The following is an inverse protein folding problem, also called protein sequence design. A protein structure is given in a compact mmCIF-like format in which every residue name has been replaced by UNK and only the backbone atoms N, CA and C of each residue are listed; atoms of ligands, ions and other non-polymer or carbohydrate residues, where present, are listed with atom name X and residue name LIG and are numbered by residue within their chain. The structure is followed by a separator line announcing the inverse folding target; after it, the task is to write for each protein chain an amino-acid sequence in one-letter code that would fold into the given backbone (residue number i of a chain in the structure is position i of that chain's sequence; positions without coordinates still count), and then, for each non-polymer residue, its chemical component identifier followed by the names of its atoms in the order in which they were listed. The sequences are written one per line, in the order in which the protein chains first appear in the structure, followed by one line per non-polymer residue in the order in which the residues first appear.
data_IF_854886834446
#
_entry.id   IF_854886834446
#
_cell.length_a   1.000
_cell.length_b   1.000
_cell.length_c   1.000
_cell.angle_alpha   90.00
_cell.angle_beta   90.00
_cell.angle_gamma   90.00
#
_symmetry.space_group_name_H-M   'P 1'
#
loop_
_entity.id
_entity.type
_entity.pdbx_description
1 polymer ?
#
# COMPACT_ATOMS: atom_id res chain seq x y z
N UNK A 1 5.94 -2.59 19.03
CA UNK A 1 6.97 -1.05 20.01
C UNK A 1 7.84 -2.26 20.45
N UNK A 2 9.02 -1.52 20.74
CA UNK A 2 10.40 -2.62 21.49
C UNK A 2 10.02 -3.08 22.47
N UNK A 3 9.16 -2.88 23.35
CA UNK A 3 8.42 -3.41 24.94
C UNK A 3 7.69 -4.91 24.45
N UNK A 4 7.00 -4.85 23.45
CA UNK A 4 6.70 -6.22 22.42
C UNK A 4 7.44 -7.47 21.85
N UNK A 5 8.27 -7.15 22.46
CA UNK A 5 9.25 -8.43 21.51
C UNK A 5 10.08 -8.53 20.35
N UNK A 6 10.78 -9.30 20.16
CA UNK A 6 11.37 -9.44 18.58
C UNK A 6 10.21 -9.73 17.58
N UNK A 7 10.14 -8.90 16.54
CA UNK A 7 9.34 -8.60 15.47
C UNK A 7 9.80 -10.00 14.68
N UNK A 8 10.62 -10.87 14.67
CA UNK A 8 10.84 -12.20 13.39
C UNK A 8 9.91 -13.16 14.45
N UNK A 9 9.91 -13.30 15.96
CA UNK A 9 9.69 -14.21 16.26
C UNK A 9 7.88 -13.94 16.52
N UNK A 10 7.41 -12.92 16.59
CA UNK A 10 5.98 -12.44 16.68
C UNK A 10 5.11 -12.41 15.42
N UNK A 11 6.13 -12.40 14.58
CA UNK A 11 5.37 -12.22 13.21
C UNK A 11 5.47 -14.05 12.68
N UNK A 12 6.69 -14.76 13.08
CA UNK A 12 6.63 -16.27 12.82
C UNK A 12 5.59 -16.57 13.09
N UNK A 13 4.68 -16.72 14.94
CA UNK A 13 4.13 -17.18 15.65
C UNK A 13 2.78 -16.23 14.92
N UNK A 14 2.53 -15.32 14.79
CA UNK A 14 1.14 -15.20 13.54
C UNK A 14 0.96 -15.53 12.53
N UNK A 15 1.76 -15.87 11.91
CA UNK A 15 1.77 -16.46 10.90
C UNK A 15 1.35 -17.86 10.63
N UNK A 16 1.69 -18.20 12.07
CA UNK A 16 1.69 -20.07 12.25
C UNK A 16 0.27 -19.80 12.32
N UNK A 17 -0.30 -19.02 13.50
CA UNK A 17 -1.83 -19.13 13.73
C UNK A 17 -2.69 -19.06 12.67
N UNK A 18 -2.37 -18.23 11.80
CA UNK A 18 -3.07 -17.76 10.76
C UNK A 18 -3.35 -19.01 9.58
N UNK A 19 -2.50 -19.67 9.47
CA UNK A 19 -2.12 -20.88 9.03
C UNK A 19 -3.10 -22.20 9.03
N UNK A 20 -2.72 -22.10 10.58
CA UNK A 20 -3.57 -23.31 11.57
C UNK A 20 -4.98 -22.89 11.24
N UNK A 21 -5.75 -22.08 11.47
CA UNK A 21 -6.92 -21.45 11.99
C UNK A 21 -7.49 -20.57 10.55
N UNK A 22 -6.86 -20.52 8.91
CA UNK A 22 -7.64 -20.31 7.67
C UNK A 22 -6.73 -21.27 6.71
N UNK A 23 -7.80 -21.79 5.80
CA UNK A 23 -7.54 -22.26 4.61
C UNK A 23 -6.92 -21.87 3.42
N UNK A 24 -5.77 -20.79 3.99
CA UNK A 24 -4.98 -20.09 2.91
C UNK A 24 -3.43 -20.50 2.11
N UNK A 25 -3.20 -21.86 2.99
CA UNK A 25 -2.15 -22.34 2.30
C UNK A 25 -0.77 -21.88 2.85
N UNK A 26 0.72 -21.90 2.78
CA UNK A 26 1.65 -21.66 3.21
C UNK A 26 2.36 -20.63 2.66
N UNK A 27 1.56 -20.53 1.50
CA UNK A 27 2.68 -19.26 0.35
C UNK A 27 2.00 -18.31 0.74
N UNK A 28 2.67 -17.04 0.56
CA UNK A 28 1.88 -15.63 0.93
C UNK A 28 1.70 -14.92 -0.13
N UNK A 29 1.59 -15.85 -1.26
CA UNK A 29 1.21 -15.10 -2.54
C UNK A 29 1.04 -16.68 -3.39
N UNK A 30 0.24 -16.28 -4.34
CA UNK A 30 -0.60 -17.35 -5.05
C UNK A 30 -1.46 -16.94 -6.25
N UNK A 31 -1.49 -17.60 -7.24
CA UNK A 31 -2.04 -17.43 -8.47
C UNK A 31 -3.77 -18.58 -8.22
N UNK A 32 -4.72 -18.14 -8.54
CA UNK A 32 -6.14 -19.25 -8.53
C UNK A 32 -6.71 -18.66 -9.90
N UNK A 33 -7.18 -19.80 -10.81
CA UNK A 33 -7.36 -19.97 -12.10
C UNK A 33 -8.73 -20.19 -12.00
N UNK A 34 -9.86 -19.53 -12.83
CA UNK A 34 -11.21 -19.73 -13.06
C UNK A 34 -11.32 -19.82 -14.50
N UNK A 35 -10.82 -20.62 -14.65
CA UNK A 35 -10.72 -21.45 -16.59
C UNK A 35 -10.24 -20.20 -17.10
N UNK A 36 -10.56 -19.95 -18.27
CA UNK A 36 -10.17 -18.69 -19.29
C UNK A 36 -11.31 -17.42 -18.92
N UNK A 37 -11.86 -17.56 -17.91
CA UNK A 37 -12.87 -16.03 -17.16
C UNK A 37 -11.94 -15.37 -16.61
N UNK A 38 -10.84 -15.97 -15.61
CA UNK A 38 -10.38 -14.81 -14.87
C UNK A 38 -9.34 -15.69 -14.11
N UNK A 39 -8.43 -15.10 -13.83
CA UNK A 39 -7.25 -15.35 -13.16
C UNK A 39 -7.20 -13.78 -11.46
N UNK A 40 -6.94 -14.76 -10.38
CA UNK A 40 -6.65 -14.21 -8.94
C UNK A 40 -5.68 -13.95 -8.29
N UNK A 41 -5.05 -12.98 -8.28
CA UNK A 41 -3.44 -13.05 -7.91
C UNK A 41 -3.42 -12.35 -6.11
N UNK A 42 -3.63 -13.25 -5.13
CA UNK A 42 -3.17 -13.17 -4.17
C UNK A 42 -1.75 -11.96 -3.77
N UNK A 43 -1.83 -11.31 -2.71
CA UNK A 43 -0.37 -10.50 -2.50
C UNK A 43 0.05 -10.47 -1.32
N UNK A 44 0.78 -10.19 -0.81
CA UNK A 44 1.36 -10.35 0.62
C UNK A 44 2.07 -8.37 0.60
N UNK A 45 1.63 -7.52 0.99
CA UNK A 45 1.51 -6.08 1.13
C UNK A 45 2.44 -5.85 2.28
N UNK A 46 2.61 -6.30 3.78
CA UNK A 46 2.74 -6.37 4.67
C UNK A 46 3.71 -6.64 6.05
N UNK A 47 3.70 -8.89 5.34
CA UNK A 47 4.51 -9.41 5.97
C UNK A 47 6.11 -9.86 5.75
N UNK A 48 6.61 -9.36 4.62
CA UNK A 48 7.96 -10.05 4.17
C UNK A 48 8.57 -9.11 3.70
N UNK A 49 8.27 -8.46 2.86
CA UNK A 49 9.52 -7.47 2.28
C UNK A 49 9.26 -6.12 1.73
N UNK A 50 8.10 -5.23 2.54
CA UNK A 50 7.44 -3.73 2.49
C UNK A 50 8.83 -3.19 2.69
N UNK A 51 9.33 -2.21 2.05
CA UNK A 51 9.77 -1.14 2.39
C UNK A 51 9.11 -0.22 3.68
N UNK A 52 9.97 0.16 4.47
CA UNK A 52 9.36 0.87 5.62
C UNK A 52 8.52 2.10 5.39
N UNK A 53 7.23 2.02 5.81
CA UNK A 53 6.61 3.80 5.31
C UNK A 53 6.77 4.51 5.86
N UNK A 54 6.39 5.47 5.48
CA UNK A 54 6.74 6.99 5.74
C UNK A 54 5.07 7.58 6.67
N UNK A 55 5.88 8.64 7.61
CA UNK A 55 4.33 9.19 8.22
C UNK A 55 4.07 10.23 7.88
N UNK A 56 3.20 10.93 7.51
CA UNK A 56 2.91 12.31 7.58
C UNK A 56 3.04 13.54 8.47
N UNK A 57 2.84 12.84 10.05
CA UNK A 57 2.99 12.82 10.98
C UNK A 57 4.86 14.02 11.26
N UNK A 58 5.58 12.74 10.77
CA UNK A 58 6.78 13.08 10.67
C UNK A 58 7.35 14.69 10.25
N UNK A 59 6.76 14.42 8.62
CA UNK A 59 7.02 15.83 7.95
C UNK A 59 6.30 16.84 8.54
N UNK A 60 5.23 16.23 9.23
CA UNK A 60 4.70 17.66 9.71
C UNK A 60 5.26 18.16 11.20
N UNK A 61 5.93 17.81 11.89
CA UNK A 61 6.93 18.45 12.97
C UNK A 61 8.52 18.76 12.69
N UNK A 62 8.48 19.10 11.50
CA UNK A 62 9.67 19.16 10.91
C UNK A 62 9.41 21.50 11.04
N UNK A 63 10.63 21.76 11.58
CA UNK A 63 10.54 23.44 11.38
C UNK A 63 9.95 24.17 10.24
N UNK A 64 10.27 23.22 9.22
CA UNK A 64 9.26 24.22 8.04
C UNK A 64 8.38 22.89 7.42
N UNK A 65 7.18 22.33 8.12
CA UNK A 65 6.11 21.77 6.90
C UNK A 65 6.08 21.41 5.54
N UNK A 66 6.16 22.76 5.15
CA UNK A 66 5.88 22.65 3.84
C UNK A 66 7.00 22.36 2.74
N UNK A 67 7.91 22.66 3.17
CA UNK A 67 9.50 22.53 3.02
C UNK A 67 9.22 20.63 2.71
N UNK A 68 9.34 20.48 4.13
CA UNK A 68 9.80 18.86 4.15
C UNK A 68 8.98 18.36 3.51
N UNK A 69 7.63 18.31 3.32
CA UNK A 69 6.53 17.71 2.31
C UNK A 69 7.13 17.73 0.83
N UNK A 70 7.53 18.78 0.04
CA UNK A 70 8.19 19.15 -1.18
C UNK A 70 9.09 18.24 -1.11
N UNK A 71 10.50 18.30 -0.22
CA UNK A 71 11.43 17.72 -0.39
C UNK A 71 11.28 16.15 -0.02
N UNK A 72 10.01 15.27 0.41
CA UNK A 72 9.75 14.61 0.86
C UNK A 72 9.39 14.00 -0.78
N UNK A 73 8.59 14.54 -1.40
CA UNK A 73 7.37 14.17 -2.88
C UNK A 73 8.60 13.90 -4.14
N UNK A 74 10.25 14.84 -3.99
CA UNK A 74 10.84 15.14 -4.45
C UNK A 74 11.97 14.11 -5.05
N UNK A 75 11.90 13.79 -3.23
CA UNK A 75 12.82 12.84 -3.04
C UNK A 75 12.45 11.22 -2.89
N UNK A 76 12.12 11.26 -1.38
CA UNK A 76 12.13 9.39 -1.17
C UNK A 76 10.77 8.92 -1.10
N UNK A 77 10.02 10.05 -1.40
CA UNK A 77 8.62 9.07 -1.92
C UNK A 77 8.83 8.73 -2.79
N UNK A 78 9.74 8.97 -4.17
CA UNK A 78 9.88 8.57 -5.54
C UNK A 78 11.60 7.58 -5.59
N UNK A 79 11.39 6.99 -4.83
CA UNK A 79 12.95 6.46 -4.24
C UNK A 79 12.44 5.07 -5.42
N UNK A 80 13.25 4.96 -6.76
CA UNK A 80 12.82 3.68 -7.11
C UNK A 80 13.17 2.11 -6.72
N UNK A 81 14.13 2.27 -5.49
CA UNK A 81 14.00 0.85 -4.55
C UNK A 81 13.19 0.77 -3.83
N UNK A 82 12.14 1.66 -3.60
CA UNK A 82 11.24 1.60 -2.54
C UNK A 82 10.16 0.36 -2.70
N UNK A 83 9.47 -0.57 -2.18
CA UNK A 83 9.01 -1.57 -2.44
C UNK A 83 7.62 -2.18 -2.01
N UNK A 84 6.56 -2.47 -2.54
CA UNK A 84 5.40 -3.13 -1.42
C UNK A 84 5.61 -4.31 -1.73
N UNK A 85 5.79 -5.09 -2.40
CA UNK A 85 6.07 -6.21 -2.76
C UNK A 85 7.73 -6.94 -2.21
N UNK A 86 8.76 -6.51 -2.17
CA UNK A 86 9.71 -7.08 -2.28
C UNK A 86 10.03 -7.48 -4.28
N UNK A 87 11.50 -7.69 -3.62
CA UNK A 87 11.97 -8.17 -5.60
C UNK A 87 11.55 -9.36 -5.86
N UNK A 88 11.02 -10.22 -4.74
CA UNK A 88 10.58 -12.00 -5.44
C UNK A 88 9.13 -12.04 -5.28
N UNK A 89 8.24 -11.65 -4.70
CA UNK A 89 7.28 -11.53 -5.26
C UNK A 89 6.77 -10.83 -6.35
N UNK A 90 7.82 -9.00 -6.79
CA UNK A 90 7.03 -8.56 -7.58
C UNK A 90 7.40 -9.54 -9.39
N UNK A 91 8.73 -9.71 -8.67
CA UNK A 91 9.68 -11.11 -10.25
C UNK A 91 8.14 -11.98 -10.61
N UNK A 92 7.78 -12.51 -9.39
CA UNK A 92 6.79 -13.61 -9.68
C UNK A 92 5.65 -13.01 -10.52
N UNK A 93 4.85 -11.83 -9.48
CA UNK A 93 3.64 -11.36 -10.34
C UNK A 93 3.96 -10.95 -11.58
N UNK A 94 5.33 -10.63 -11.74
CA UNK A 94 5.32 -10.09 -13.69
C UNK A 94 5.02 -11.19 -14.40
N UNK A 95 5.63 -11.81 -13.87
CA UNK A 95 6.05 -13.67 -14.64
C UNK A 95 4.72 -14.37 -14.97
N UNK A 96 3.97 -14.21 -13.79
CA UNK A 96 2.75 -14.63 -13.82
C UNK A 96 1.42 -13.68 -14.92
N UNK A 97 1.91 -12.16 -14.94
CA UNK A 97 1.10 -11.45 -15.70
C UNK A 97 1.10 -11.93 -17.42
N UNK A 98 2.84 -11.82 -17.69
CA UNK A 98 3.44 -12.11 -18.77
C UNK A 98 2.61 -13.63 -19.43
N UNK A 99 2.01 -13.92 -18.70
CA UNK A 99 1.54 -15.79 -19.04
C UNK A 99 0.04 -15.55 -18.91
N UNK A 100 -0.90 -14.98 -18.16
CA UNK A 100 -2.12 -14.72 -17.85
C UNK A 100 -2.97 -14.36 -19.36
N UNK A 101 -3.78 -15.47 -19.76
CA UNK A 101 -4.73 -15.37 -20.82
C UNK A 101 -5.95 -15.30 -20.60
N UNK A 102 -6.07 -15.46 -19.53
CA UNK A 102 -7.55 -15.32 -19.12
C UNK A 102 -8.26 -13.72 -19.19
N UNK A 103 -10.02 -13.79 -19.47
CA UNK A 103 -10.24 -12.79 -19.66
C UNK A 103 -10.34 -11.70 -18.58
N UNK A 104 -10.07 -11.77 -17.54
CA UNK A 104 -10.05 -10.75 -16.16
C UNK A 104 -8.98 -10.71 -15.42
N UNK A 105 -8.25 -10.40 -15.20
CA UNK A 105 -6.94 -10.41 -14.37
C UNK A 105 -7.51 -9.82 -13.04
N UNK A 106 -7.44 -10.45 -11.50
CA UNK A 106 -7.65 -9.52 -10.25
C UNK A 106 -6.79 -9.52 -9.06
N UNK A 107 -5.82 -8.96 -9.35
CA UNK A 107 -5.29 -8.16 -8.21
C UNK A 107 -5.25 -8.50 -6.94
N UNK A 108 -5.61 -9.11 -5.92
CA UNK A 108 -5.93 -8.96 -4.43
C UNK A 108 -3.86 -8.47 -3.78
N UNK A 109 -4.76 -7.58 -2.82
CA UNK A 109 -3.85 -6.32 -2.15
C UNK A 109 -4.12 -6.16 -0.95
N UNK A 110 -3.27 -6.24 -0.09
CA UNK A 110 -3.77 -5.79 1.55
C UNK A 110 -4.27 -4.55 2.09
N UNK A 111 -3.53 -3.74 0.45
CA UNK A 111 -4.03 -1.74 1.26
C UNK A 111 -4.33 -1.35 -0.03
N UNK A 112 -5.67 -0.22 0.07
CA UNK A 112 -5.68 0.47 -1.01
C UNK A 112 -4.74 1.39 -1.80
N UNK A 113 -5.00 0.99 -3.45
CA UNK A 113 -4.02 0.69 -4.69
C UNK A 113 -4.29 2.33 -5.29
N UNK A 114 -5.51 3.14 -5.11
CA UNK A 114 -6.37 4.20 -5.23
C UNK A 114 -5.35 5.44 -4.29
N UNK A 115 -5.08 6.88 -4.88
CA UNK A 115 -5.16 7.61 -4.24
C UNK A 115 -6.05 8.66 -4.02
N UNK A 116 -6.05 8.80 -2.24
CA UNK A 116 -6.47 9.79 -1.47
C UNK A 116 -6.42 11.21 -1.28
N UNK A 117 -6.88 11.84 -1.51
CA UNK A 117 -6.24 13.42 -1.22
C UNK A 117 -7.08 13.96 -0.49
N UNK A 118 -6.73 14.57 0.79
CA UNK A 118 -7.85 15.60 1.84
C UNK A 118 -8.33 16.69 1.12
N UNK A 119 -9.47 17.27 0.77
CA UNK A 119 -9.45 18.55 0.52
C UNK A 119 -9.62 19.21 1.62
N UNK A 120 -9.33 20.88 1.53
CA UNK A 120 -9.34 21.73 2.24
C UNK A 120 -10.34 22.09 3.20
N UNK A 121 -11.63 21.87 2.83
CA UNK A 121 -12.59 22.09 3.43
C UNK A 121 -13.48 20.15 4.24
N UNK A 122 -12.16 19.40 4.40
CA UNK A 122 -12.52 18.36 5.43
C UNK A 122 -12.21 18.77 6.67
N UNK A 123 -11.89 20.03 7.02
CA UNK A 123 -11.74 20.35 8.79
C UNK A 123 -13.41 21.14 8.80
N UNK A 124 -14.14 21.65 7.79
CA UNK A 124 -15.28 22.36 8.55
C UNK A 124 -16.36 20.55 8.16
N UNK A 125 -15.99 19.45 8.27
CA UNK A 125 -16.87 18.42 8.71
C UNK A 125 -17.07 17.78 10.06
N UNK A 126 -16.03 18.43 10.43
CA UNK A 126 -16.20 17.96 11.77
C UNK A 126 -17.11 18.85 13.15
N UNK A 127 -17.29 18.55 14.03
CA UNK A 127 -18.35 19.13 15.01
C UNK A 127 -17.12 20.05 15.56
N UNK A 128 -17.65 20.87 16.23
CA UNK A 128 -16.68 21.86 17.25
C UNK A 128 -16.06 20.54 18.23
N UNK A 129 -17.05 19.88 18.76
CA UNK A 129 -16.20 18.52 19.91
C UNK A 129 -15.71 17.88 19.46
N UNK A 130 -14.99 17.85 18.26
CA UNK A 130 -14.27 16.74 17.71
C UNK A 130 -12.81 16.65 18.24
N UNK A 131 -12.23 15.77 19.09
CA UNK A 131 -11.12 15.71 19.33
C UNK A 131 -10.11 15.99 18.52
N UNK A 132 -9.26 16.87 19.37
CA UNK A 132 -7.92 17.82 18.19
C UNK A 132 -7.33 16.43 17.53
N UNK A 133 -6.87 15.54 18.31
CA UNK A 133 -6.32 14.29 17.27
C UNK A 133 -6.96 14.15 15.91
N UNK A 134 -8.29 14.12 15.81
CA UNK A 134 -8.90 13.72 14.27
C UNK A 134 -8.62 14.97 13.50
N UNK A 135 -8.43 16.14 14.09
CA UNK A 135 -8.86 17.38 13.20
C UNK A 135 -7.02 17.44 13.11
N UNK A 136 -6.32 16.97 13.96
CA UNK A 136 -4.34 17.11 13.16
C UNK A 136 -4.40 15.90 12.29
N UNK A 137 -4.97 14.97 12.18
CA UNK A 137 -4.82 13.92 11.55
C UNK A 137 -5.59 14.33 10.19
N UNK A 138 -6.19 15.03 10.20
CA UNK A 138 -7.03 15.94 8.83
C UNK A 138 -6.00 16.76 8.33
N UNK A 139 -5.65 17.70 9.33
CA UNK A 139 -4.57 18.68 8.97
C UNK A 139 -3.14 18.34 8.25
N UNK A 140 -2.84 17.16 8.60
CA UNK A 140 -1.84 16.15 8.15
C UNK A 140 -1.89 16.09 6.55
N UNK A 141 -3.14 15.71 6.56
CA UNK A 141 -3.91 15.03 5.07
C UNK A 141 -4.14 16.23 4.19
N UNK A 142 -4.53 17.23 4.52
CA UNK A 142 -4.72 18.60 3.92
C UNK A 142 -3.34 19.16 3.23
N UNK A 143 -2.18 19.12 4.22
CA UNK A 143 -0.81 19.20 4.18
C UNK A 143 -0.23 19.05 3.12
N UNK A 144 -0.35 17.33 3.24
CA UNK A 144 0.31 16.44 2.15
C UNK A 144 -0.58 16.51 0.77
N UNK A 145 -2.07 16.96 0.74
CA UNK A 145 -2.50 17.25 -0.43
C UNK A 145 -2.03 18.02 -0.98
N UNK A 146 -1.90 19.54 -0.39
CA UNK A 146 -1.61 20.95 -0.79
C UNK A 146 0.28 20.58 -1.66
N UNK A 147 1.23 19.67 -1.33
CA UNK A 147 1.99 19.15 -1.57
C UNK A 147 2.06 18.52 -2.76
N UNK A 148 1.22 17.75 -3.19
CA UNK A 148 0.64 17.03 -4.50
C UNK A 148 0.94 15.11 -3.92
N UNK A 149 0.82 15.25 -2.49
CA UNK A 149 1.39 13.63 -2.20
C UNK A 149 -0.53 13.42 -1.79
N UNK A 150 -0.41 11.95 -1.47
CA UNK A 150 -1.68 11.43 -1.10
C UNK A 150 -1.60 11.19 0.52
N UNK A 151 -3.46 11.05 1.07
CA UNK A 151 -3.62 11.61 2.08
C UNK A 151 -2.43 10.28 3.34
N UNK A 152 -2.58 8.84 2.86
CA UNK A 152 -1.57 7.96 3.60
C UNK A 152 -0.19 7.61 2.95
N UNK A 153 0.55 7.01 3.51
CA UNK A 153 1.67 6.35 2.93
C UNK A 153 2.09 4.94 3.58
N UNK A 154 1.07 4.59 4.51
CA UNK A 154 0.77 3.34 4.89
C UNK A 154 -0.01 2.16 3.66
N UNK A 155 -0.30 2.45 2.75
CA UNK A 155 -0.91 2.32 1.45
C UNK A 155 0.09 2.29 0.56
N UNK A 156 -0.25 2.08 -0.85
CA UNK A 156 0.55 2.08 -2.28
C UNK A 156 0.53 4.13 -2.42
N UNK A 157 -0.38 4.46 -2.25
CA UNK A 157 -0.01 5.96 -1.87
C UNK A 157 1.44 6.01 -1.60
N UNK A 158 2.03 5.63 -0.41
CA UNK A 158 3.57 5.63 -0.18
C UNK A 158 4.26 5.12 -1.13
N UNK A 159 3.96 4.46 -1.92
CA UNK A 159 4.99 3.56 -3.07
C UNK A 159 4.79 4.06 -4.79
N UNK A 160 4.75 5.26 -4.77
CA UNK A 160 4.02 5.26 -6.05
C UNK A 160 5.12 4.85 -7.49
N UNK A 161 6.40 4.64 -7.21
CA UNK A 161 7.43 3.89 -8.38
C UNK A 161 6.90 2.75 -8.33
N UNK A 162 6.83 1.80 -7.40
CA UNK A 162 6.50 0.30 -7.30
C UNK A 162 5.03 0.12 -7.67
N UNK A 163 3.65 1.08 -7.72
CA UNK A 163 2.65 1.07 -8.01
C UNK A 163 2.88 1.35 -9.64
N UNK A 164 3.56 2.10 -9.94
CA UNK A 164 3.69 2.39 -12.01
C UNK A 164 4.32 1.35 -12.50
N UNK A 165 5.28 0.43 -11.75
CA UNK A 165 5.99 -0.75 -12.36
C UNK A 165 4.62 -1.91 -11.72
N UNK A 166 3.88 -2.19 -11.57
CA UNK A 166 2.55 -2.96 -11.49
C UNK A 166 1.62 -2.63 -12.81
N UNK A 167 0.80 -1.43 -12.70
CA UNK A 167 0.33 -0.96 -13.64
C UNK A 167 1.27 -0.69 -14.76
N UNK A 168 2.43 -0.10 -14.98
CA UNK A 168 3.35 -0.41 -16.62
C UNK A 168 2.75 -2.37 -17.08
N UNK A 169 3.20 -3.04 -15.61
CA UNK A 169 3.66 -4.37 -16.45
C UNK A 169 1.91 -4.86 -16.77
N UNK A 170 1.16 -4.61 -16.41
CA UNK A 170 -0.47 -5.21 -16.66
C UNK A 170 -0.54 -4.37 -18.14
N UNK A 171 -0.28 -3.49 -18.09
CA UNK A 171 -0.26 -2.64 -19.22
C UNK A 171 0.11 -3.15 -20.60
N UNK A 172 1.90 -3.66 -20.34
CA UNK A 172 2.61 -4.46 -21.33
C UNK A 172 1.75 -5.30 -22.33
N UNK A 173 1.06 -6.47 -21.05
CA UNK A 173 0.57 -7.41 -21.18
C UNK A 173 -0.91 -7.68 -21.45
N UNK A 174 -1.76 -6.35 -22.23
CA UNK A 174 -2.56 -6.33 -22.33
C UNK A 174 -4.19 -6.83 -21.76
N UNK A 175 -3.77 -6.67 -20.28
CA UNK A 175 -4.24 -7.37 -18.89
C UNK A 175 -5.82 -6.61 -18.66
N UNK A 176 -7.00 -6.91 -18.59
CA UNK A 176 -7.91 -6.62 -18.10
C UNK A 176 -8.17 -6.54 -16.36
N UNK A 177 -7.07 -5.54 -15.73
CA UNK A 177 -7.01 -5.34 -14.51
C UNK A 177 -7.89 -4.63 -13.65
N UNK A 178 -8.29 -5.63 -12.56
CA UNK A 178 -9.07 -5.03 -11.56
C UNK A 178 -8.53 -5.43 -10.32
N UNK A 179 -8.34 -4.42 -9.44
CA UNK A 179 -7.70 -4.09 -8.48
C UNK A 179 -8.58 -4.78 -7.08
N UNK A 180 -8.53 -5.26 -6.33
CA UNK A 180 -9.53 -5.60 -4.74
C UNK A 180 -8.45 -5.18 -3.76
N UNK A 181 -8.58 -4.52 -2.62
CA UNK A 181 -8.31 -4.09 -1.43
C UNK A 181 -9.22 -5.10 -0.19
N UNK A 182 -8.64 -5.49 1.25
CA UNK A 182 -9.25 -5.37 2.31
C UNK A 182 -9.27 -4.05 3.46
N UNK A 183 -8.35 -3.76 2.81
CA UNK A 183 -8.20 -2.09 3.86
C UNK A 183 -7.78 -0.87 3.43
N UNK A 184 -8.68 -0.04 3.92
CA UNK A 184 -8.14 1.12 3.49
C UNK A 184 -7.43 2.37 4.04
N UNK A 185 -7.20 2.21 5.31
CA UNK A 185 -6.26 2.75 5.99
C UNK A 185 -5.21 3.36 5.73
#
# INVERSE_FOLDING_TARGET
TPDEGDWSARRNAAMQVWREWLPVGEQPWKTYEFGDLGTYFRTDTRMIARSKPYWAGDLMRAPDPAKAFADFRDGAWMDPASTMFGTEQESWLFHQFARNKATWTVLGTGTNMGYNYTPEEALNWFSPETPDYRKNFMRQGIAAAKAGLPYNFDNWGGYPVARSRVFKAAQKNDLNLVVVSGDSH
#
